data_IF_211142558500
#
_entry.id   IF_211142558500
#
_cell.length_a   1.000
_cell.length_b   1.000
_cell.length_c   1.000
_cell.angle_alpha   90.00
_cell.angle_beta   90.00
_cell.angle_gamma   90.00
#
_symmetry.space_group_name_H-M   'P 1'
#
loop_
_entity.id
_entity.type
_entity.pdbx_description
1 polymer ?
#
# COMPACT_ATOMS: atom_id res chain seq x y z
N UNK A 1 -15.26 29.18 3.99
CA UNK A 1 -14.04 27.98 3.33
C UNK A 1 -13.24 28.62 2.10
N UNK A 2 -12.04 28.30 2.04
CA UNK A 2 -11.14 29.09 1.03
C UNK A 2 -11.62 28.51 -0.31
N UNK A 3 -11.96 29.33 -1.19
CA UNK A 3 -12.54 28.58 -2.80
C UNK A 3 -11.31 27.38 -3.20
N UNK A 4 -10.21 27.80 -3.35
CA UNK A 4 -9.50 26.55 -3.71
C UNK A 4 -9.68 25.19 -3.07
N UNK A 5 -10.51 25.00 -1.76
CA UNK A 5 -10.49 23.88 -1.12
C UNK A 5 -11.54 23.08 -1.54
N UNK A 6 -13.08 23.99 -1.93
CA UNK A 6 -13.85 24.01 -2.58
C UNK A 6 -13.79 22.70 -4.04
N UNK A 7 -13.13 24.10 -4.12
CA UNK A 7 -12.66 22.96 -6.10
C UNK A 7 -11.90 21.62 -6.04
N UNK A 8 -10.90 21.45 -5.28
CA UNK A 8 -10.22 20.32 -5.30
C UNK A 8 -11.31 19.05 -4.36
N UNK A 9 -12.15 19.50 -3.49
CA UNK A 9 -13.49 18.43 -2.95
C UNK A 9 -14.27 18.10 -3.69
N UNK A 10 -14.62 19.06 -4.70
CA UNK A 10 -15.37 18.87 -6.02
C UNK A 10 -15.05 17.86 -6.68
N UNK A 11 -13.76 18.23 -7.05
CA UNK A 11 -12.72 17.51 -8.08
C UNK A 11 -12.50 16.28 -7.43
N UNK A 12 -12.31 15.76 -6.68
CA UNK A 12 -12.16 15.04 -5.30
C UNK A 12 -13.04 13.78 -5.45
N UNK A 13 -14.72 14.18 -5.23
CA UNK A 13 -15.79 13.48 -5.28
C UNK A 13 -15.83 13.16 -6.55
N UNK A 14 -16.22 13.66 -7.76
CA UNK A 14 -16.31 13.73 -9.07
C UNK A 14 -15.29 12.53 -9.64
N UNK A 15 -13.96 12.49 -9.30
CA UNK A 15 -13.03 11.46 -9.47
C UNK A 15 -13.25 9.99 -9.30
N UNK A 16 -13.44 10.22 -7.60
CA UNK A 16 -14.37 8.82 -6.68
C UNK A 16 -15.66 8.49 -7.44
N UNK A 17 -16.78 9.12 -7.72
CA UNK A 17 -17.69 8.84 -8.30
C UNK A 17 -17.68 8.03 -9.67
N UNK A 18 -16.96 8.95 -10.59
CA UNK A 18 -16.65 8.27 -11.81
C UNK A 18 -15.69 6.59 -11.80
N UNK A 19 -15.20 6.39 -10.93
CA UNK A 19 -13.72 5.31 -11.02
C UNK A 19 -14.38 4.34 -10.39
N UNK A 20 -15.15 4.92 -9.09
CA UNK A 20 -14.93 3.40 -8.26
C UNK A 20 -16.99 2.90 -8.35
N UNK A 21 -16.98 1.31 -7.96
CA UNK A 21 -18.65 1.75 -7.51
C UNK A 21 -19.24 1.93 -5.99
N UNK A 22 -20.28 2.51 -6.46
CA UNK A 22 -20.89 3.32 -5.67
C UNK A 22 -21.33 2.39 -4.59
N UNK A 23 -21.43 1.21 -4.30
CA UNK A 23 -21.66 0.93 -2.79
C UNK A 23 -19.73 0.72 -2.21
N UNK A 24 -18.62 0.66 -3.21
CA UNK A 24 -17.65 0.90 -2.34
C UNK A 24 -17.39 2.03 -1.46
N UNK A 25 -17.83 3.19 -1.96
CA UNK A 25 -17.80 4.90 -1.52
C UNK A 25 -18.80 4.70 -0.08
N UNK A 26 -19.32 3.94 0.13
CA UNK A 26 -20.03 4.40 1.44
C UNK A 26 -19.58 4.98 2.48
N UNK A 27 -18.26 4.92 3.07
CA UNK A 27 -17.34 5.49 4.18
C UNK A 27 -17.31 6.50 3.69
N UNK A 28 -16.43 6.96 2.31
CA UNK A 28 -16.57 8.31 1.62
C UNK A 28 -17.65 9.28 1.96
N UNK A 29 -19.24 8.70 1.53
CA UNK A 29 -20.56 9.69 2.03
C UNK A 29 -20.42 9.91 3.49
N UNK A 30 -20.05 8.91 4.21
CA UNK A 30 -20.29 9.01 5.77
C UNK A 30 -19.77 9.80 6.30
N UNK A 31 -18.44 9.82 5.43
CA UNK A 31 -17.72 10.82 6.41
C UNK A 31 -17.42 12.09 6.08
N UNK A 32 -17.47 11.99 4.35
CA UNK A 32 -17.57 13.72 3.94
C UNK A 32 -18.82 14.78 4.74
N UNK A 33 -19.92 13.98 4.93
CA UNK A 33 -21.18 14.88 5.67
C UNK A 33 -20.59 15.65 6.93
N UNK A 34 -19.52 15.19 7.52
CA UNK A 34 -19.12 15.82 8.92
C UNK A 34 -17.69 16.01 8.47
N UNK A 35 -17.01 16.23 7.66
CA UNK A 35 -15.59 16.61 7.19
C UNK A 35 -15.30 17.38 8.04
N UNK A 36 -14.37 18.22 8.66
CA UNK A 36 -14.20 19.25 8.97
C UNK A 36 -12.39 19.43 8.77
N UNK A 37 -12.17 20.84 7.63
CA UNK A 37 -10.87 21.43 7.44
C UNK A 37 -10.76 22.27 7.88
N UNK A 38 -9.25 22.15 8.66
CA UNK A 38 -8.91 23.69 9.20
C UNK A 38 -7.70 24.01 9.21
N UNK A 39 -7.33 24.89 9.09
CA UNK A 39 -5.48 25.20 8.97
C UNK A 39 -4.79 25.04 10.21
N UNK A 40 -3.54 24.29 9.87
CA UNK A 40 -2.53 24.50 11.24
C UNK A 40 -0.77 24.46 10.45
N UNK A 41 -0.21 25.35 11.63
CA UNK A 41 1.27 25.08 10.92
C UNK A 41 2.00 23.94 11.20
N UNK A 42 2.77 23.34 9.95
CA UNK A 42 2.98 22.34 10.59
C UNK A 42 4.88 22.79 10.35
N UNK A 43 4.98 24.09 10.67
CA UNK A 43 6.73 24.39 10.78
C UNK A 43 7.74 23.71 11.21
N UNK A 44 7.15 23.46 12.78
CA UNK A 44 7.94 23.40 13.78
C UNK A 44 7.64 21.80 13.50
N UNK A 45 6.90 21.01 13.42
CA UNK A 45 6.75 19.35 13.66
C UNK A 45 7.92 19.37 11.99
N UNK A 46 7.80 19.59 11.12
CA UNK A 46 8.35 19.68 9.84
C UNK A 46 9.89 19.73 10.06
N UNK A 47 10.34 20.66 11.00
CA UNK A 47 11.73 20.99 11.39
C UNK A 47 12.18 19.92 11.90
N UNK A 48 10.95 19.36 13.15
CA UNK A 48 11.77 18.35 14.48
C UNK A 48 11.73 17.65 14.20
N UNK A 49 10.88 16.32 12.83
CA UNK A 49 10.36 15.28 11.86
C UNK A 49 11.27 14.89 10.83
N UNK A 50 12.25 16.23 10.55
CA UNK A 50 12.59 16.65 9.21
C UNK A 50 11.49 15.83 8.11
N UNK A 51 10.52 16.36 8.53
CA UNK A 51 9.28 15.81 7.87
C UNK A 51 8.97 17.08 6.56
N UNK A 52 7.77 16.47 5.57
CA UNK A 52 7.18 18.00 4.24
C UNK A 52 5.97 17.87 4.45
N UNK A 53 4.97 17.84 5.82
CA UNK A 53 4.06 17.84 5.97
C UNK A 53 3.02 18.78 5.74
N UNK A 54 2.00 18.78 4.53
CA UNK A 54 1.68 19.48 3.66
C UNK A 54 -0.24 19.45 4.38
N UNK A 55 -0.58 18.27 4.44
CA UNK A 55 -1.92 17.65 5.11
C UNK A 55 -1.69 16.99 6.25
N UNK A 56 -2.67 16.45 7.23
CA UNK A 56 -2.80 14.90 8.07
C UNK A 56 -4.21 15.15 8.51
N UNK A 57 -4.56 13.92 7.95
CA UNK A 57 -6.41 13.29 8.66
C UNK A 57 -5.94 12.89 10.02
N UNK A 58 -7.26 13.16 10.84
CA UNK A 58 -7.36 13.08 12.08
C UNK A 58 -8.42 12.41 12.09
N UNK A 59 -8.61 11.24 11.99
CA UNK A 59 -9.68 9.96 12.29
C UNK A 59 -11.07 10.45 13.42
N UNK A 60 -10.38 10.19 14.94
CA UNK A 60 -11.31 10.77 15.54
C UNK A 60 -12.28 11.78 16.08
N UNK A 61 -11.69 12.84 14.91
CA UNK A 61 -12.44 14.56 14.53
C UNK A 61 -13.15 14.76 13.62
N UNK A 62 -13.02 13.46 12.47
CA UNK A 62 -13.07 13.24 11.40
C UNK A 62 -12.40 15.08 10.71
N UNK A 63 -11.44 15.10 10.47
CA UNK A 63 -10.25 16.56 10.45
C UNK A 63 -9.52 16.23 9.54
N UNK A 64 -9.00 16.71 8.62
CA UNK A 64 -8.26 17.25 7.70
C UNK A 64 -7.42 18.82 8.34
N UNK A 65 -6.50 18.50 8.78
CA UNK A 65 -5.50 19.66 9.05
C UNK A 65 -4.55 20.41 7.88
N UNK A 66 -4.34 21.14 7.09
CA UNK A 66 -3.92 21.34 6.65
C UNK A 66 -3.19 23.07 6.39
N UNK A 67 -1.75 22.72 5.82
CA UNK A 67 -1.05 23.95 5.72
C UNK A 67 -1.62 24.57 4.26
N UNK A 68 -1.61 25.96 4.19
CA UNK A 68 -2.06 26.94 3.43
C UNK A 68 -1.07 26.91 2.60
N UNK A 69 -0.11 26.60 2.46
CA UNK A 69 1.59 26.69 1.63
C UNK A 69 1.81 25.61 0.67
N UNK A 70 1.30 23.74 0.86
CA UNK A 70 1.62 23.33 0.44
C UNK A 70 0.58 22.04 0.54
N UNK A 71 -0.63 22.63 0.81
CA UNK A 71 -1.75 21.37 1.11
C UNK A 71 -2.41 20.87 0.09
N UNK A 72 -2.14 21.86 -1.34
CA UNK A 72 -2.58 20.62 -2.36
C UNK A 72 -2.04 19.84 -3.14
N UNK A 73 -1.08 19.84 -2.61
CA UNK A 73 0.42 18.26 -3.06
C UNK A 73 -0.27 17.29 -2.10
N UNK A 74 -0.67 16.85 -0.97
CA UNK A 74 -0.83 16.19 0.31
C UNK A 74 -2.38 15.77 0.04
N UNK A 75 -3.57 16.49 -0.08
CA UNK A 75 -5.02 17.00 0.25
C UNK A 75 -5.86 15.73 -0.15
N UNK A 76 -5.69 14.92 -1.15
CA UNK A 76 -5.63 14.14 -2.30
C UNK A 76 -6.00 12.83 -1.36
N UNK A 77 -4.25 12.78 -0.61
CA UNK A 77 -4.11 11.33 0.08
C UNK A 77 -5.03 11.78 1.36
N UNK A 78 -4.56 12.51 1.98
CA UNK A 78 -5.95 12.55 2.89
C UNK A 78 -6.66 12.16 2.90
N UNK A 79 -7.81 12.62 1.73
CA UNK A 79 -8.71 12.41 1.09
C UNK A 79 -9.45 11.02 0.82
N UNK A 80 -8.33 10.03 0.53
CA UNK A 80 -8.11 8.80 0.41
C UNK A 80 -8.53 8.38 1.68
N UNK A 81 -7.80 8.37 2.76
CA UNK A 81 -7.98 8.01 4.28
C UNK A 81 -9.03 8.29 4.59
N UNK A 82 -9.81 9.38 4.40
CA UNK A 82 -11.38 10.23 4.75
C UNK A 82 -12.48 9.14 4.14
N UNK A 83 -11.81 8.12 2.65
CA UNK A 83 -12.52 7.56 2.16
C UNK A 83 -12.94 6.02 2.64
N UNK A 84 -11.37 5.66 3.43
CA UNK A 84 -11.46 4.65 3.67
C UNK A 84 -11.31 4.38 5.07
N UNK A 85 -11.82 5.16 5.98
CA UNK A 85 -11.64 5.37 7.21
C UNK A 85 -13.30 4.89 8.19
N UNK A 86 -13.04 4.10 9.08
CA UNK A 86 -14.17 3.92 9.92
C UNK A 86 -13.73 3.87 11.44
N UNK A 87 -14.36 3.87 12.59
CA UNK A 87 -14.37 3.84 13.97
C UNK A 87 -15.07 3.19 14.47
N UNK A 88 -14.29 1.76 14.69
CA UNK A 88 -15.21 0.47 15.58
C UNK A 88 -15.73 0.97 17.00
N UNK A 89 -16.95 0.27 17.55
CA UNK A 89 -17.64 0.65 18.50
C UNK A 89 -16.47 0.60 19.97
N UNK A 90 -15.10 -0.60 20.09
CA UNK A 90 -14.63 -0.13 20.89
C UNK A 90 -13.11 0.46 20.46
N UNK A 91 -13.42 1.71 19.81
CA UNK A 91 -12.32 2.60 19.45
C UNK A 91 -11.14 2.73 18.38
N UNK A 92 -11.19 1.14 18.06
CA UNK A 92 -10.12 0.35 17.27
C UNK A 92 -10.59 1.62 15.58
N UNK A 93 -9.49 2.10 14.66
CA UNK A 93 -9.66 2.76 13.94
C UNK A 93 -9.67 1.64 12.88
N UNK A 94 -10.08 2.07 11.73
CA UNK A 94 -9.76 0.85 10.66
C UNK A 94 -9.69 1.96 9.06
N UNK A 95 -8.85 2.54 9.01
CA UNK A 95 -8.37 2.87 7.62
C UNK A 95 -7.53 1.98 6.68
N UNK A 96 -8.42 2.00 5.38
CA UNK A 96 -7.43 1.14 4.08
C UNK A 96 -7.37 -0.15 4.47
N UNK A 97 -5.88 -0.36 4.70
CA UNK A 97 -5.40 -1.32 4.99
C UNK A 97 -4.83 -1.17 6.15
N UNK A 98 -4.98 -0.35 6.99
CA UNK A 98 -4.50 0.12 8.83
C UNK A 98 -5.40 -0.50 9.87
N UNK A 99 -5.00 -0.78 11.08
CA UNK A 99 -5.74 -0.91 11.75
C UNK A 99 -4.89 -0.51 12.95
N UNK A 100 -5.80 0.18 13.99
CA UNK A 100 -5.30 1.08 15.02
C UNK A 100 -5.83 1.15 16.51
N UNK A 101 -5.47 0.47 17.64
CA UNK A 101 -6.14 0.79 18.98
C UNK A 101 -5.26 1.28 19.55
N UNK A 102 -3.98 1.40 19.42
CA UNK A 102 -2.61 2.00 19.90
C UNK A 102 -1.54 1.50 19.12
N UNK A 103 -0.73 2.28 19.93
CA UNK A 103 1.21 2.63 19.60
C UNK A 103 1.81 0.75 19.91
N UNK A 104 1.01 0.17 20.91
CA UNK A 104 1.50 -1.17 20.88
C UNK A 104 0.55 -2.34 20.02
N UNK A 105 -0.15 -2.07 19.36
CA UNK A 105 -1.16 -2.72 18.99
C UNK A 105 -2.21 -1.92 17.64
N UNK A 106 -1.24 -2.21 16.81
CA UNK A 106 -1.32 -1.50 15.58
C UNK A 106 -0.68 -2.54 13.96
N UNK A 107 -1.30 -2.17 12.81
CA UNK A 107 -0.41 -3.70 11.87
C UNK A 107 -0.90 -2.71 10.79
N UNK A 108 -0.63 -2.77 9.45
CA UNK A 108 -0.70 -2.75 7.79
C UNK A 108 -0.52 -0.77 7.76
N UNK A 109 -0.15 -0.39 8.72
CA UNK A 109 0.17 1.30 8.43
C UNK A 109 1.63 1.77 6.90
N UNK A 110 1.64 0.64 6.77
CA UNK A 110 2.77 0.85 5.79
C UNK A 110 2.29 0.24 4.01
N UNK A 111 1.33 -1.10 4.26
CA UNK A 111 0.29 -0.86 3.14
C UNK A 111 -0.55 0.32 2.91
N UNK A 112 -1.16 0.54 3.97
CA UNK A 112 -2.23 1.35 3.86
C UNK A 112 -1.37 3.00 3.10
N UNK A 113 -0.75 3.63 3.68
CA UNK A 113 0.10 4.71 3.42
C UNK A 113 0.78 4.38 1.74
N UNK A 114 1.29 3.14 1.73
CA UNK A 114 1.95 3.20 0.00
C UNK A 114 0.82 2.77 -1.00
N UNK A 115 -0.28 2.02 -0.48
CA UNK A 115 -1.74 2.00 -1.32
C UNK A 115 -2.41 3.66 -1.36
N UNK A 116 -2.36 4.10 -0.21
CA UNK A 116 -3.09 5.74 -0.56
C UNK A 116 -2.35 6.34 -1.56
N UNK A 117 -1.12 6.84 -1.15
CA UNK A 117 -0.17 6.79 -2.47
C UNK A 117 -0.25 7.03 -3.87
N UNK A 118 -0.36 5.30 -3.88
CA UNK A 118 -0.39 5.35 -4.93
C UNK A 118 -1.69 5.25 -5.51
N UNK A 119 -2.82 5.39 -5.33
CA UNK A 119 -4.45 5.51 -5.86
C UNK A 119 -4.28 7.59 -5.48
N UNK A 120 -3.54 8.47 -4.86
CA UNK A 120 -3.41 9.33 -5.18
C UNK A 120 -3.07 9.90 -6.46
N UNK A 121 -1.59 9.57 -6.22
CA UNK A 121 -0.70 9.30 -8.11
C UNK A 121 -1.51 8.68 -9.41
N UNK A 122 -2.57 8.11 -9.05
CA UNK A 122 -3.18 7.47 -10.25
C UNK A 122 -4.32 8.57 -11.12
N UNK A 123 -4.81 8.90 -9.49
CA UNK A 123 -6.14 9.26 -10.16
C UNK A 123 -6.12 10.98 -9.70
N UNK A 124 -5.36 11.70 -9.41
CA UNK A 124 -5.19 12.95 -9.27
C UNK A 124 -4.23 13.07 -9.30
N UNK A 125 -4.04 13.76 -10.98
CA UNK A 125 -2.75 14.32 -11.50
C UNK A 125 -2.42 15.72 -11.59
N UNK A 126 -3.93 16.64 -11.35
CA UNK A 126 -3.58 18.09 -11.59
C UNK A 126 -2.90 18.94 -10.89
N UNK A 127 -2.33 18.40 -9.60
CA UNK A 127 -1.80 19.48 -8.84
C UNK A 127 -0.26 18.20 -8.64
N UNK A 128 0.57 18.56 -8.30
CA UNK A 128 1.88 17.92 -7.79
C UNK A 128 2.02 17.44 -6.70
N UNK A 129 1.89 16.02 -6.88
CA UNK A 129 1.69 15.22 -5.68
C UNK A 129 2.91 14.86 -5.38
N UNK A 130 3.27 15.36 -3.74
CA UNK A 130 4.51 14.91 -2.90
C UNK A 130 4.99 13.55 -3.09
N UNK A 131 5.79 13.39 -3.77
CA UNK A 131 6.54 12.18 -3.96
C UNK A 131 7.17 11.21 -2.68
N UNK A 132 6.35 10.47 -1.75
CA UNK A 132 6.72 9.93 -0.54
C UNK A 132 6.71 8.90 -0.87
N UNK A 133 6.57 7.57 0.21
CA UNK A 133 6.35 6.25 0.08
C UNK A 133 6.99 5.62 -0.92
N UNK A 134 8.04 5.61 -1.40
CA UNK A 134 8.22 5.35 -2.74
C UNK A 134 8.40 3.59 -2.67
N UNK A 135 8.80 3.43 -1.98
CA UNK A 135 9.13 1.42 -1.51
C UNK A 135 7.51 1.35 -1.26
N UNK A 136 7.06 1.93 -0.13
CA UNK A 136 5.47 1.09 0.05
C UNK A 136 4.93 1.45 -0.91
N UNK A 137 4.62 2.54 -1.47
CA UNK A 137 4.02 2.46 -3.20
C UNK A 137 4.24 1.27 -4.15
N UNK A 138 5.55 1.16 -4.15
CA UNK A 138 5.98 0.22 -5.03
C UNK A 138 5.21 -0.92 -4.89
N UNK A 139 5.12 -1.75 -3.63
CA UNK A 139 4.93 -2.96 -2.80
C UNK A 139 3.39 -3.04 -2.98
N UNK A 140 2.75 -2.17 -2.17
CA UNK A 140 1.12 -1.76 -2.59
C UNK A 140 0.96 -2.65 -3.72
N UNK A 141 1.77 -1.65 -5.12
CA UNK A 141 1.34 -2.01 -6.53
C UNK A 141 1.39 -3.19 -7.06
N UNK A 142 2.47 -3.98 -6.24
CA UNK A 142 3.09 -5.53 -6.55
C UNK A 142 1.59 -6.07 -6.15
N UNK A 143 1.44 -5.91 -4.90
CA UNK A 143 0.24 -6.67 -4.23
C UNK A 143 -1.08 -6.55 -4.77
N UNK A 144 -1.50 -5.63 -5.70
CA UNK A 144 -2.47 -5.04 -6.76
C UNK A 144 -2.43 -5.97 -7.74
N UNK A 145 -1.66 -6.19 -8.02
CA UNK A 145 -1.08 -7.15 -9.07
C UNK A 145 -1.44 -8.60 -8.55
N UNK A 146 -1.22 -9.09 -7.52
CA UNK A 146 -1.22 -10.36 -7.26
C UNK A 146 -3.07 -10.37 -7.10
N UNK A 147 -3.30 -9.81 -6.27
CA UNK A 147 -5.18 -9.79 -5.53
C UNK A 147 -5.78 -9.66 -6.51
N UNK A 148 -5.37 -8.33 -7.78
CA UNK A 148 -6.42 -7.61 -8.59
C UNK A 148 -6.75 -6.52 -8.32
N UNK A 149 -6.71 -5.62 -9.49
CA UNK A 149 -7.31 -4.24 -9.08
C UNK A 149 -8.07 -4.09 -8.47
N UNK A 150 -9.37 -4.68 -8.91
CA UNK A 150 -10.96 -4.75 -8.53
C UNK A 150 -10.97 -4.90 -7.12
N UNK A 151 -10.41 -6.48 -6.55
CA UNK A 151 -10.93 -6.83 -5.33
C UNK A 151 -9.86 -5.81 -4.32
N UNK A 152 -8.60 -4.95 -4.67
CA UNK A 152 -7.86 -4.10 -4.00
C UNK A 152 -8.16 -3.25 -3.18
N UNK A 153 -8.83 -2.46 -4.55
CA UNK A 153 -9.68 -0.82 -4.38
C UNK A 153 -11.29 -0.99 -3.34
N UNK A 154 -11.72 -2.29 -3.48
CA UNK A 154 -13.08 -2.84 -2.69
C UNK A 154 -12.46 -2.55 -1.38
N UNK A 155 -11.75 -3.91 -1.48
CA UNK A 155 -11.14 -3.71 -0.20
C UNK A 155 -10.56 -3.07 1.61
N UNK A 156 -9.68 -2.29 0.12
CA UNK A 156 -9.21 -0.58 0.57
C UNK A 156 -10.52 0.36 1.02
N UNK A 157 -11.51 0.31 0.11
CA UNK A 157 -12.71 1.73 0.76
C UNK A 157 -13.22 0.82 1.39
N UNK A 158 -13.19 -0.29 2.06
CA UNK A 158 -14.21 -1.05 3.21
C UNK A 158 -13.19 -1.00 4.28
N UNK A 159 -11.98 -0.86 4.36
CA UNK A 159 -10.96 -0.39 5.24
C UNK A 159 -11.17 -2.09 6.04
N UNK A 160 -10.92 -3.25 4.81
CA UNK A 160 -10.92 -4.68 4.84
C UNK A 160 -9.34 -5.21 5.08
N UNK A 161 -8.46 -5.06 5.87
CA UNK A 161 -7.46 -5.42 6.20
C UNK A 161 -7.50 -7.09 6.44
N UNK A 162 -8.53 -7.45 6.84
CA UNK A 162 -8.88 -9.18 7.36
C UNK A 162 -9.09 -9.91 5.87
N UNK A 163 -9.97 -8.89 4.81
CA UNK A 163 -10.11 -9.74 3.59
C UNK A 163 -8.92 -9.79 2.33
N UNK A 164 -8.09 -8.87 3.08
CA UNK A 164 -6.76 -8.44 2.05
C UNK A 164 -5.73 -9.93 2.49
N UNK A 165 -5.81 -9.93 3.91
CA UNK A 165 -5.08 -11.15 4.42
C UNK A 165 -6.00 -12.79 3.80
N UNK A 166 -6.49 -12.90 3.70
CA UNK A 166 -7.64 -13.74 3.39
C UNK A 166 -7.74 -14.15 1.72
N UNK A 167 -7.09 -12.65 0.94
CA UNK A 167 -7.13 -12.95 -0.34
C UNK A 167 -5.43 -13.35 -0.65
N UNK A 168 -4.80 -12.90 0.20
CA UNK A 168 -3.62 -13.19 0.22
C UNK A 168 -3.35 -14.66 0.67
N UNK A 169 -4.28 -15.49 1.72
CA UNK A 169 -3.76 -16.62 1.85
C UNK A 169 -4.19 -17.64 0.56
N UNK A 170 -4.63 -17.43 -0.50
CA UNK A 170 -4.39 -18.23 -1.66
C UNK A 170 -3.22 -18.96 -2.29
N UNK A 171 -2.19 -18.09 -1.65
CA UNK A 171 -0.73 -17.88 -1.84
C UNK A 171 0.48 -18.03 -0.96
N UNK A 172 0.17 -18.23 0.23
CA UNK A 172 1.57 -18.23 1.07
C UNK A 172 0.25 -18.50 2.63
N UNK A 173 0.82 -18.78 3.57
CA UNK A 173 0.22 -19.01 5.15
C UNK A 173 0.10 -17.54 5.66
N UNK A 174 -1.02 -17.29 7.21
CA UNK A 174 -1.65 -16.64 7.26
C UNK A 174 -0.41 -16.05 8.55
N UNK A 175 0.47 -16.79 9.22
CA UNK A 175 1.18 -16.42 9.53
C UNK A 175 2.80 -15.67 9.00
N UNK A 176 3.32 -16.18 7.82
CA UNK A 176 3.97 -15.53 6.91
C UNK A 176 3.03 -13.82 6.55
N UNK A 177 2.04 -14.58 5.87
CA UNK A 177 1.50 -12.78 5.80
C UNK A 177 2.12 -11.53 6.51
N UNK A 178 0.99 -12.17 7.77
CA UNK A 178 1.27 -11.05 8.93
C UNK A 178 2.54 -10.52 9.48
N UNK A 179 3.66 -11.85 9.21
CA UNK A 179 5.08 -11.52 9.35
C UNK A 179 5.56 -10.31 7.96
N UNK A 180 5.34 -10.57 7.07
CA UNK A 180 5.12 -9.46 6.00
C UNK A 180 4.74 -8.24 6.08
N UNK A 181 3.49 -7.98 6.94
CA UNK A 181 2.54 -6.88 7.35
C UNK A 181 3.86 -6.29 8.32
N UNK A 182 3.95 -7.15 9.07
CA UNK A 182 4.83 -6.23 10.48
C UNK A 182 6.19 -5.83 9.93
N UNK A 183 6.73 -6.92 8.83
CA UNK A 183 8.15 -6.16 8.87
C UNK A 183 8.11 -4.84 7.55
N UNK A 184 6.96 -4.54 6.72
CA UNK A 184 6.47 -3.48 6.06
C UNK A 184 6.35 -2.35 7.21
N UNK A 185 5.92 -2.55 8.10
CA UNK A 185 5.45 -1.35 9.17
C UNK A 185 6.66 -1.27 10.09
N UNK A 186 7.55 -2.35 10.55
CA UNK A 186 9.39 -1.84 10.51
C UNK A 186 9.83 -1.14 9.96
N UNK A 187 10.03 -1.27 9.01
CA UNK A 187 10.77 -0.86 7.64
C UNK A 187 10.53 0.57 7.82
N UNK A 188 9.06 1.10 7.63
CA UNK A 188 8.60 2.31 7.32
C UNK A 188 8.30 3.37 8.96
N UNK A 189 8.98 2.39 10.10
CA UNK A 189 9.25 3.16 11.09
C UNK A 189 10.59 3.44 11.35
N UNK A 190 11.86 2.61 10.54
CA UNK A 190 12.89 2.47 10.68
C UNK A 190 13.14 3.09 9.29
N UNK A 191 13.38 4.01 8.56
CA UNK A 191 13.70 4.32 7.61
C UNK A 191 14.97 4.66 6.99
N UNK A 192 15.55 5.33 8.54
CA UNK A 192 17.45 5.56 8.40
C UNK A 192 18.05 4.86 8.61
N UNK A 193 17.67 3.85 9.04
CA UNK A 193 18.92 2.74 9.51
C UNK A 193 19.24 1.39 8.10
N UNK A 194 20.53 1.17 8.00
CA UNK A 194 20.58 0.66 6.70
C UNK A 194 20.50 -0.81 6.77
N UNK A 195 20.33 -1.60 8.61
CA UNK A 195 19.87 -2.46 8.76
C UNK A 195 18.82 -2.68 8.38
N UNK A 196 17.53 -1.97 7.78
CA UNK A 196 16.51 -2.74 7.10
C UNK A 196 16.69 -2.94 5.68
N UNK A 197 18.16 -3.00 5.15
CA UNK A 197 18.32 -3.69 3.94
C UNK A 197 17.88 -5.29 3.55
N UNK A 198 18.50 -5.73 4.75
CA UNK A 198 17.88 -7.25 4.72
C UNK A 198 16.70 -7.37 4.93
N UNK A 199 15.80 -7.12 5.73
CA UNK A 199 14.65 -7.04 5.81
C UNK A 199 13.60 -6.43 3.93
N UNK A 200 14.20 -5.64 3.69
CA UNK A 200 13.49 -5.33 2.20
C UNK A 200 13.92 -6.61 1.29
N UNK A 201 14.89 -7.49 1.83
CA UNK A 201 15.54 -8.08 0.59
C UNK A 201 14.07 -9.56 0.73
N UNK A 202 13.84 -9.49 1.96
CA UNK A 202 12.98 -10.31 2.54
C UNK A 202 11.31 -10.23 1.95
N UNK A 203 10.72 -8.50 2.28
CA UNK A 203 10.09 -8.52 1.56
C UNK A 203 9.48 -8.41 0.04
N UNK A 204 10.92 -8.08 -0.73
CA UNK A 204 10.85 -8.89 -2.03
C UNK A 204 11.06 -10.24 -2.36
N UNK A 205 11.29 -10.97 -1.80
CA UNK A 205 11.47 -12.38 -2.14
C UNK A 205 9.72 -12.93 -1.47
N UNK A 206 9.19 -12.66 -0.49
CA UNK A 206 7.96 -12.74 -0.38
C UNK A 206 6.96 -12.52 -1.33
N UNK A 207 7.00 -11.03 -1.64
CA UNK A 207 6.39 -10.30 -2.50
C UNK A 207 6.13 -11.07 -4.28
N UNK A 208 7.59 -11.54 -4.53
CA UNK A 208 8.07 -12.43 -5.94
C UNK A 208 7.51 -13.62 -5.63
N UNK A 209 7.84 -14.42 -4.44
CA UNK A 209 6.99 -15.35 -4.49
C UNK A 209 5.74 -16.05 -4.58
N UNK A 210 5.23 -14.40 -3.81
CA UNK A 210 3.65 -14.74 -3.69
C UNK A 210 3.23 -14.41 -5.60
N UNK A 211 3.31 -13.50 -5.97
CA UNK A 211 3.00 -13.36 -7.67
C UNK A 211 3.54 -14.91 -8.48
N UNK A 212 4.64 -14.71 -8.03
CA UNK A 212 4.82 -16.08 -9.00
C UNK A 212 4.12 -17.14 -8.88
N UNK A 213 4.03 -18.22 -7.51
CA UNK A 213 2.60 -18.85 -6.87
C UNK A 213 1.00 -18.51 -7.75
N UNK A 214 0.98 -16.77 -7.81
CA UNK A 214 -0.47 -16.88 -8.49
C UNK A 214 -0.34 -17.36 -10.40
N UNK A 215 0.54 -16.55 -10.75
CA UNK A 215 1.09 -17.13 -12.24
C UNK A 215 0.66 -18.84 -12.58
N UNK A 216 1.87 -19.15 -11.36
CA UNK A 216 1.46 -20.63 -11.49
C UNK A 216 -0.05 -21.90 -11.44
N UNK A 217 -0.48 -20.87 -10.54
CA UNK A 217 -1.81 -21.46 -10.01
C UNK A 217 -2.80 -21.72 -11.35
N UNK A 218 -2.40 -20.13 -11.68
CA UNK A 218 -3.33 -19.55 -13.56
C UNK A 218 -3.31 -20.42 -14.51
N UNK A 219 -1.73 -20.74 -14.44
CA UNK A 219 -1.68 -21.56 -15.48
C UNK A 219 -0.97 -23.07 -15.37
N UNK A 220 -1.39 -23.98 -14.94
CA UNK A 220 -0.80 -25.45 -15.22
C UNK A 220 0.27 -25.42 -16.64
N UNK A 221 1.06 -26.64 -15.95
CA UNK A 221 2.16 -26.73 -16.81
C UNK A 221 3.06 -25.59 -17.63
N UNK A 222 2.97 -24.54 -17.22
CA UNK A 222 3.42 -23.40 -17.42
C UNK A 222 5.34 -23.85 -18.06
N UNK A 223 5.87 -23.65 -18.71
CA UNK A 223 7.49 -23.57 -18.97
C UNK A 223 7.99 -22.70 -18.40
N UNK A 224 9.43 -22.40 -17.73
CA UNK A 224 10.38 -21.53 -17.17
C UNK A 224 10.33 -19.93 -18.27
N UNK A 225 10.10 -20.41 -19.16
CA UNK A 225 10.34 -18.83 -20.75
C UNK A 225 9.13 -18.21 -20.26
N UNK A 226 8.08 -19.08 -20.38
CA UNK A 226 6.71 -18.04 -20.47
C UNK A 226 6.56 -17.82 -18.96
N UNK A 227 7.15 -18.86 -18.16
CA UNK A 227 6.77 -18.20 -16.53
C UNK A 227 8.09 -16.89 -16.07
N UNK A 228 8.75 -16.46 -16.92
CA UNK A 228 9.88 -15.24 -16.73
C UNK A 228 8.99 -14.27 -17.23
N UNK A 229 8.55 -14.01 -18.45
CA UNK A 229 7.48 -13.28 -19.50
C UNK A 229 6.28 -12.82 -18.72
N UNK A 230 5.66 -13.87 -17.72
CA UNK A 230 4.34 -13.68 -16.82
C UNK A 230 4.77 -12.84 -15.55
N UNK A 231 6.27 -12.68 -15.42
CA UNK A 231 6.48 -12.21 -14.50
C UNK A 231 7.10 -10.67 -14.55
N UNK A 232 7.40 -10.18 -15.81
CA UNK A 232 7.42 -9.01 -16.12
C UNK A 232 6.52 -7.91 -15.56
N UNK A 233 5.52 -7.78 -15.27
CA UNK A 233 4.74 -6.52 -14.63
C UNK A 233 5.04 -6.66 -13.24
N UNK A 234 5.32 -7.81 -12.86
CA UNK A 234 6.29 -7.83 -11.36
C UNK A 234 7.46 -6.98 -11.13
N UNK A 235 8.51 -7.58 -11.95
CA UNK A 235 9.72 -6.94 -11.99
C UNK A 235 9.41 -5.32 -12.59
N UNK A 236 8.66 -5.56 -13.25
CA UNK A 236 9.08 -3.64 -13.65
C UNK A 236 8.76 -2.77 -12.59
N UNK A 237 7.68 -3.30 -11.65
CA UNK A 237 7.20 -2.31 -9.97
C UNK A 237 7.78 -2.82 -8.85
N UNK A 238 8.23 -3.75 -9.05
CA UNK A 238 9.58 -4.28 -7.54
C UNK A 238 10.43 -3.47 -7.55
N UNK A 239 10.62 -2.72 -6.13
CA UNK A 239 11.85 -1.88 -5.75
C UNK A 239 13.31 -2.58 -6.13
N UNK A 240 14.19 -2.39 -6.72
CA UNK A 240 15.38 -3.05 -7.02
C UNK A 240 16.56 -2.28 -6.24
N UNK A 241 16.21 -0.80 -5.52
CA UNK A 241 17.13 -0.19 -5.06
C UNK A 241 16.32 0.88 -3.91
N UNK A 242 16.72 1.30 -2.75
CA UNK A 242 16.21 2.41 -1.91
C UNK A 242 17.36 3.28 -1.39
N UNK A 243 16.66 4.52 -1.03
CA UNK A 243 17.81 5.76 -1.15
C UNK A 243 17.56 5.67 0.98
N UNK A 244 18.80 5.33 1.42
CA UNK A 244 18.94 5.93 3.12
C UNK A 244 19.99 7.08 3.08
N UNK A 245 19.75 8.30 3.58
CA UNK A 245 20.92 9.01 4.23
C UNK A 245 21.45 9.51 2.35
N UNK A 246 20.96 9.71 1.60
CA UNK A 246 21.41 9.93 0.33
C UNK A 246 22.10 8.73 -0.41
N UNK A 247 22.27 7.39 0.21
CA UNK A 247 22.87 6.69 -0.12
C UNK A 247 22.46 5.70 -0.77
N UNK A 248 22.53 5.06 -1.91
CA UNK A 248 21.24 4.09 -2.73
C UNK A 248 22.46 2.71 -2.11
N UNK A 249 21.17 1.96 -1.91
CA UNK A 249 21.43 0.89 -1.48
C UNK A 249 20.30 -0.21 -2.28
N UNK A 250 21.04 -1.70 -2.58
CA UNK A 250 20.65 -2.14 -3.66
C UNK A 250 19.49 -3.10 -2.96
N UNK A 251 18.79 -3.73 -3.18
CA UNK A 251 17.45 -4.72 -2.27
C UNK A 251 18.01 -5.94 -3.02
N UNK A 252 17.96 -5.57 -4.64
CA UNK A 252 17.58 -7.12 -5.36
C UNK A 252 18.59 -6.71 -7.11
N UNK A 253 19.50 -7.45 -7.56
CA UNK A 253 19.39 -7.84 -8.82
C UNK A 253 18.70 -8.80 -9.31
N UNK A 254 18.88 -8.58 -11.04
CA UNK A 254 18.11 -9.27 -11.62
C UNK A 254 18.75 -11.30 -11.22
N UNK A 255 20.32 -11.21 -10.66
CA UNK A 255 20.32 -12.78 -10.79
C UNK A 255 19.61 -13.35 -9.33
N UNK A 256 19.58 -12.14 -8.62
CA UNK A 256 18.76 -12.57 -7.17
C UNK A 256 17.00 -12.57 -7.28
N UNK A 257 16.71 -11.90 -8.23
CA UNK A 257 15.20 -12.23 -8.48
C UNK A 257 15.10 -13.53 -9.84
N UNK A 258 16.07 -14.03 -10.04
CA UNK A 258 15.74 -15.47 -11.19
C UNK A 258 16.21 -16.53 -10.51
N UNK A 259 16.88 -16.15 -9.34
CA UNK A 259 17.44 -17.72 -8.14
C UNK A 259 16.17 -17.83 -7.48
N UNK A 260 14.98 -16.58 -6.86
CA UNK A 260 13.76 -16.82 -6.62
C UNK A 260 12.56 -17.39 -7.74
N UNK A 261 12.80 -17.07 -8.87
CA UNK A 261 11.87 -17.61 -9.64
C UNK A 261 12.09 -18.94 -9.85
N UNK A 262 13.79 -19.49 -9.85
CA UNK A 262 14.00 -21.01 -10.49
C UNK A 262 13.53 -21.67 -8.99
N UNK A 263 13.86 -21.28 -7.60
CA UNK A 263 14.10 -21.93 -6.63
C UNK A 263 12.17 -22.26 -6.45
N UNK A 264 11.70 -21.20 -6.39
CA UNK A 264 9.71 -21.59 -6.25
C UNK A 264 9.68 -22.22 -7.06
N UNK A 265 9.83 -22.03 -8.40
CA UNK A 265 9.11 -23.30 -9.71
C UNK A 265 9.60 -24.25 -9.34
N UNK A 266 10.93 -24.48 -9.12
CA UNK A 266 11.20 -25.87 -8.84
C UNK A 266 10.95 -26.74 -7.46
N UNK A 267 10.14 -25.95 -6.49
CA UNK A 267 9.14 -26.72 -5.31
C UNK A 267 7.83 -26.81 -5.91
N UNK A 268 7.35 -26.07 -6.50
CA UNK A 268 6.15 -26.32 -7.27
C UNK A 268 6.22 -27.82 -7.79
N UNK A 269 6.88 -27.88 -9.02
CA UNK A 269 7.42 -28.77 -9.72
C UNK A 269 7.58 -30.24 -9.04
N UNK A 270 8.20 -30.21 -7.78
CA UNK A 270 8.82 -31.43 -6.64
C UNK A 270 7.32 -31.56 -6.20
N UNK A 271 6.17 -30.33 -5.87
CA UNK A 271 5.06 -31.00 -4.81
C UNK A 271 4.20 -31.79 -6.36
N UNK A 272 4.09 -31.59 -7.89
CA UNK A 272 3.22 -31.89 -8.34
C UNK A 272 3.48 -33.55 -8.73
N UNK A 273 4.78 -33.83 -8.74
CA UNK A 273 5.37 -34.98 -8.63
C UNK A 273 5.14 -35.80 -7.62
N UNK A 274 4.89 -35.54 -6.82
CA UNK A 274 4.80 -36.31 -5.45
C UNK A 274 3.12 -36.52 -4.96
N UNK A 275 2.68 -35.98 -5.82
CA UNK A 275 0.55 -36.59 -5.86
C UNK A 275 0.43 -37.43 -6.76
N UNK A 276 1.49 -37.56 -7.98
CA UNK A 276 1.17 -38.83 -8.70
C UNK A 276 1.78 -39.97 -8.68
N UNK A 277 2.27 -39.82 -7.39
CA UNK A 277 2.69 -41.72 -6.87
C UNK A 277 1.94 -42.21 -5.39
N UNK A 278 0.92 -41.77 -5.99
CA UNK A 278 0.12 -42.52 -4.55
C UNK A 278 -1.48 -43.44 -5.60
#
# INVERSE_FOLDING_TARGET
MNQGINEILIEFVNTMIQTFPKDDLVLLNNNLKKLNIVTRSFKLSNVLKHENTGAQWIPEKNRIEISLQNYRNTINHELLHVASTYISDNNMIHCGFYKYLNEHSNIGESINEGYTQYLAEKYFTKYPILKAYTYEKQIASAIELIIGRKLMQKLYFNADLNGLVLSLENFESIDNIYTFLNKMDYVTKTKKDKRIISVLKEINYFVTSMYLRKVMKENKDIDIKDLIKRMLPLIMVLPSQMTIDKVAYKINDDNEVFSIINNVYNEFQNKSTKNFKK
#
